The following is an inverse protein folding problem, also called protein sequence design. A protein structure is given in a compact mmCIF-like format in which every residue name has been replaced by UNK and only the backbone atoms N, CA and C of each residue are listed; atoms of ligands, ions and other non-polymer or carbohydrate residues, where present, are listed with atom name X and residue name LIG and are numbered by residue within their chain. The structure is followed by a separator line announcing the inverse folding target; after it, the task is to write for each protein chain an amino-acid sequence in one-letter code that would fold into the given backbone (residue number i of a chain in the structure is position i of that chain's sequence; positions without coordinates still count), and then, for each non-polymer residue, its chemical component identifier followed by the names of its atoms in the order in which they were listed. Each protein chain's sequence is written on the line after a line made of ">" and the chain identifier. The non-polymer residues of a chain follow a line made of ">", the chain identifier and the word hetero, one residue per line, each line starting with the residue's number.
data_IF_734658861867
#
_entry.id   IF_734658861867
#
_cell.length_a   1.000
_cell.length_b   1.000
_cell.length_c   1.000
_cell.angle_alpha   90.00
_cell.angle_beta   90.00
_cell.angle_gamma   90.00
#
_symmetry.space_group_name_H-M   'P 1'
#
loop_
_entity.id
_entity.type
_entity.pdbx_description
1 polymer ?
#
# COMPACT_ATOMS: atom_id res chain seq x y z
N UNK A 1 -19.14 -20.65 -36.81
CA UNK A 1 -19.10 -21.08 -38.58
C UNK A 1 -18.36 -19.78 -38.85
N UNK A 2 -17.73 -20.55 -40.13
CA UNK A 2 -17.00 -19.68 -41.16
C UNK A 2 -16.63 -17.93 -41.31
N UNK A 3 -15.22 -18.29 -41.62
CA UNK A 3 -14.11 -16.72 -42.28
C UNK A 3 -13.16 -17.48 -42.50
N UNK A 4 -12.87 -18.55 -43.52
CA UNK A 4 -12.08 -18.07 -45.05
C UNK A 4 -10.70 -17.50 -44.70
N UNK A 5 -9.75 -17.71 -44.46
CA UNK A 5 -8.80 -18.60 -45.97
C UNK A 5 -7.92 -17.34 -46.14
N UNK A 6 -6.64 -17.13 -45.84
CA UNK A 6 -5.60 -16.61 -46.94
C UNK A 6 -4.03 -16.92 -46.08
N UNK A 7 -4.26 -18.39 -46.59
CA UNK A 7 -2.90 -18.73 -47.71
C UNK A 7 -1.39 -17.55 -47.67
N UNK A 8 -0.30 -17.78 -46.54
CA UNK A 8 1.21 -17.58 -47.00
C UNK A 8 1.55 -18.98 -46.12
N UNK A 9 1.92 -19.93 -47.13
CA UNK A 9 2.51 -20.76 -46.46
C UNK A 9 3.79 -20.57 -47.26
N UNK A 10 4.53 -20.35 -46.76
CA UNK A 10 6.28 -20.40 -47.06
C UNK A 10 7.17 -21.36 -46.33
N UNK A 11 7.36 -22.57 -46.53
CA UNK A 11 8.61 -23.47 -46.44
C UNK A 11 9.57 -22.89 -47.06
N UNK A 12 10.33 -23.01 -45.62
CA UNK A 12 11.99 -22.91 -45.80
C UNK A 12 12.18 -24.39 -44.72
N UNK A 13 13.55 -25.30 -45.13
CA UNK A 13 13.69 -26.20 -44.58
C UNK A 13 14.73 -25.67 -43.34
N UNK A 14 15.09 -26.35 -42.49
CA UNK A 14 16.36 -27.07 -42.08
C UNK A 14 17.90 -26.41 -41.74
N UNK A 15 17.53 -25.63 -40.39
CA UNK A 15 19.23 -25.17 -39.99
C UNK A 15 19.08 -25.91 -38.16
N UNK A 16 19.51 -26.94 -38.39
CA UNK A 16 19.74 -27.22 -37.08
C UNK A 16 21.12 -26.66 -36.25
N UNK A 17 20.46 -25.74 -35.41
CA UNK A 17 21.53 -25.02 -34.90
C UNK A 17 21.09 -25.03 -33.29
N UNK A 18 21.54 -26.32 -32.58
CA UNK A 18 21.26 -26.23 -30.97
C UNK A 18 22.34 -25.23 -30.42
N UNK A 19 21.27 -23.75 -30.03
CA UNK A 19 21.56 -22.94 -29.43
C UNK A 19 21.00 -23.28 -28.07
N UNK A 20 21.33 -23.71 -26.98
CA UNK A 20 21.07 -23.96 -25.70
C UNK A 20 21.66 -22.36 -25.10
N UNK A 21 20.50 -21.31 -25.25
CA UNK A 21 20.81 -20.09 -24.74
C UNK A 21 20.13 -20.68 -23.48
N UNK A 22 20.97 -20.78 -22.53
CA UNK A 22 20.34 -20.96 -21.09
C UNK A 22 19.03 -19.95 -20.64
N UNK A 23 18.23 -20.51 -20.60
CA UNK A 23 17.26 -20.13 -19.21
C UNK A 23 17.59 -19.77 -17.75
N UNK A 24 18.74 -18.70 -18.04
CA UNK A 24 18.60 -18.25 -16.85
C UNK A 24 17.72 -17.96 -15.79
N UNK A 25 16.94 -18.88 -15.25
CA UNK A 25 16.31 -18.29 -13.90
C UNK A 25 17.13 -17.75 -13.73
N UNK A 26 16.98 -16.34 -13.82
CA UNK A 26 17.47 -15.63 -12.52
C UNK A 26 17.04 -15.66 -11.02
N UNK A 27 17.49 -16.78 -10.17
CA UNK A 27 17.29 -16.65 -8.80
C UNK A 27 17.22 -15.26 -8.72
N UNK A 28 15.75 -14.89 -8.69
CA UNK A 28 15.36 -13.78 -8.14
C UNK A 28 16.40 -13.51 -6.46
N UNK A 29 17.18 -12.74 -6.72
CA UNK A 29 18.08 -12.19 -5.48
C UNK A 29 16.93 -11.90 -4.26
N UNK A 30 16.67 -12.66 -2.99
CA UNK A 30 15.52 -12.44 -1.96
C UNK A 30 15.56 -10.20 -2.06
N UNK A 31 15.19 -10.12 -2.87
CA UNK A 31 14.64 -8.23 -2.53
C UNK A 31 14.07 -8.37 -1.22
N UNK A 32 15.17 -8.02 -0.39
CA UNK A 32 15.18 -7.47 1.28
C UNK A 32 13.92 -6.23 1.12
N UNK A 33 12.91 -6.76 1.54
CA UNK A 33 11.99 -5.41 1.26
C UNK A 33 12.42 -4.32 2.54
N UNK A 34 12.87 -3.24 2.47
CA UNK A 34 12.87 -2.15 3.47
C UNK A 34 11.57 -2.03 4.02
N UNK A 35 11.75 -2.90 5.49
CA UNK A 35 10.77 -2.63 6.77
C UNK A 35 11.31 -1.93 8.07
N UNK A 36 10.41 -1.63 8.79
CA UNK A 36 9.71 -1.31 9.83
C UNK A 36 9.11 -1.79 10.95
N UNK A 37 9.04 -2.10 12.12
CA UNK A 37 8.85 -2.51 13.49
C UNK A 37 7.03 -1.84 12.87
N UNK A 38 5.82 -2.37 13.22
CA UNK A 38 4.57 -2.14 13.40
C UNK A 38 4.37 -0.79 14.38
N UNK A 39 5.35 -1.22 16.23
CA UNK A 39 5.46 -0.09 16.95
C UNK A 39 5.69 1.33 16.75
N UNK A 40 7.03 1.12 15.17
CA UNK A 40 7.75 2.43 14.74
C UNK A 40 6.82 3.25 13.52
N UNK A 41 5.69 2.51 13.09
CA UNK A 41 4.87 2.54 11.77
C UNK A 41 3.83 3.62 11.96
N UNK A 42 3.16 2.92 13.53
CA UNK A 42 2.11 3.71 14.09
C UNK A 42 2.04 4.87 14.12
N UNK A 43 2.97 5.26 14.78
CA UNK A 43 2.86 7.15 15.20
C UNK A 43 3.12 7.80 14.09
N UNK A 44 3.92 7.17 12.80
CA UNK A 44 3.91 7.98 11.67
C UNK A 44 2.79 7.80 10.93
N UNK A 45 1.71 6.61 10.92
CA UNK A 45 0.58 6.77 10.18
C UNK A 45 -0.29 7.57 10.90
N UNK A 46 -0.68 7.66 12.08
CA UNK A 46 -1.09 8.44 13.51
C UNK A 46 -0.75 10.42 13.26
N UNK A 47 0.73 10.21 12.73
CA UNK A 47 0.83 11.63 12.78
C UNK A 47 0.17 12.14 11.42
N UNK A 48 0.78 11.59 10.19
CA UNK A 48 -0.08 11.92 9.10
C UNK A 48 -1.57 11.99 8.68
N UNK A 49 -1.89 11.28 9.43
CA UNK A 49 -3.93 11.21 9.80
C UNK A 49 -4.33 12.55 10.39
N UNK A 50 -3.45 13.08 11.49
CA UNK A 50 -3.62 13.88 12.47
C UNK A 50 -3.50 15.29 11.80
N UNK A 51 -2.53 15.26 10.62
CA UNK A 51 -2.52 16.13 9.80
C UNK A 51 -3.20 16.64 8.76
N UNK A 52 -4.18 15.68 8.39
CA UNK A 52 -5.18 15.44 7.40
C UNK A 52 -6.21 15.88 8.25
N UNK A 53 -6.90 15.33 9.42
CA UNK A 53 -7.55 16.22 10.38
C UNK A 53 -7.37 17.48 10.97
N UNK A 54 -6.17 17.76 11.15
CA UNK A 54 -6.29 19.37 11.43
C UNK A 54 -6.61 20.12 9.84
N UNK A 55 -5.46 19.99 8.26
CA UNK A 55 -6.18 20.63 7.13
C UNK A 55 -7.78 21.05 7.36
N UNK A 56 -8.39 19.64 7.54
CA UNK A 56 -9.81 19.22 7.59
C UNK A 56 -10.70 20.07 8.83
N UNK A 57 -10.15 20.99 9.50
CA UNK A 57 -10.50 21.54 10.64
C UNK A 57 -11.23 20.74 11.46
N UNK A 58 -10.79 19.87 11.74
CA UNK A 58 -11.60 18.60 13.07
C UNK A 58 -10.78 18.56 14.06
N UNK A 59 -9.84 19.35 14.19
CA UNK A 59 -8.87 19.56 15.46
C UNK A 59 -8.62 21.17 15.88
N UNK A 60 -9.22 21.05 17.58
CA UNK A 60 -9.16 22.34 18.40
C UNK A 60 -9.84 22.14 19.61
N UNK A 61 -10.14 23.22 20.13
CA UNK A 61 -11.03 23.29 21.72
C UNK A 61 -12.62 23.03 21.35
N UNK A 62 -13.25 22.05 21.71
CA UNK A 62 -14.58 21.66 21.20
C UNK A 62 -14.79 20.89 19.54
N UNK A 63 -13.80 20.40 19.39
CA UNK A 63 -14.04 19.70 17.78
C UNK A 63 -13.62 18.39 18.13
N UNK A 64 -13.52 17.82 16.59
CA UNK A 64 -13.29 15.88 17.08
C UNK A 64 -12.33 15.89 17.74
N UNK A 65 -11.37 16.78 17.82
CA UNK A 65 -10.16 16.01 18.64
C UNK A 65 -9.68 17.60 19.50
N UNK A 66 -9.46 17.93 20.48
CA UNK A 66 -9.24 18.52 21.45
C UNK A 66 -7.48 19.68 21.11
N UNK A 67 -7.13 18.56 20.51
CA UNK A 67 -5.61 19.30 20.20
C UNK A 67 -4.72 18.05 19.06
N UNK A 68 -3.73 18.37 18.52
CA UNK A 68 -3.44 17.46 17.62
C UNK A 68 -2.31 16.59 18.65
N UNK A 69 -2.12 16.61 19.96
CA UNK A 69 -2.01 15.74 20.64
C UNK A 69 -2.47 14.34 20.31
N UNK A 70 -3.77 15.20 21.17
CA UNK A 70 -4.88 14.41 21.59
C UNK A 70 -5.31 13.45 20.53
N UNK A 71 -5.42 14.09 18.81
CA UNK A 71 -5.37 13.24 17.68
C UNK A 71 -4.64 12.21 17.78
N UNK A 72 -3.38 12.48 17.95
CA UNK A 72 -2.23 11.30 18.17
C UNK A 72 -2.24 10.17 19.00
N UNK A 73 -2.90 10.61 20.10
CA UNK A 73 -3.04 9.20 21.63
C UNK A 73 -4.05 8.41 20.81
N UNK A 74 -4.93 9.25 20.62
CA UNK A 74 -6.96 8.18 19.55
C UNK A 74 -6.04 7.72 19.19
N UNK A 75 -6.19 8.08 17.51
CA UNK A 75 -5.60 7.34 16.53
C UNK A 75 -4.44 6.31 16.55
N UNK A 76 -3.90 6.90 17.21
CA UNK A 76 -2.55 6.08 17.59
C UNK A 76 -2.44 4.75 18.29
N UNK A 77 -3.58 4.88 19.42
CA UNK A 77 -3.92 3.86 20.17
C UNK A 77 -4.65 2.85 19.11
N UNK A 78 -5.60 3.56 18.02
CA UNK A 78 -5.90 2.52 17.43
C UNK A 78 -5.22 1.78 16.30
N UNK A 79 -4.41 2.56 16.28
CA UNK A 79 -4.06 2.00 14.86
C UNK A 79 -2.64 0.68 15.62
N UNK A 80 -1.79 0.95 16.86
CA UNK A 80 -1.37 0.30 17.00
C UNK A 80 -2.01 -0.75 17.56
N UNK A 81 -3.76 -0.85 18.10
CA UNK A 81 -4.27 -2.41 17.90
C UNK A 81 -4.58 -2.94 16.88
N UNK A 82 -4.58 -2.04 15.44
CA UNK A 82 -4.75 -2.80 14.64
C UNK A 82 -3.81 -3.67 13.86
N UNK A 83 -2.25 -3.20 14.16
CA UNK A 83 -1.36 -3.91 13.91
C UNK A 83 -0.48 -4.80 15.07
N UNK A 84 -1.18 -4.61 15.85
CA UNK A 84 -0.84 -5.68 16.91
C UNK A 84 -1.65 -6.99 16.85
N UNK A 85 -3.79 -6.75 16.52
CA UNK A 85 -3.78 -8.08 15.96
C UNK A 85 -4.00 -8.75 14.49
N UNK A 86 -2.90 -7.78 13.88
CA UNK A 86 -2.31 -9.05 12.78
C UNK A 86 -1.38 -9.36 12.76
N UNK A 87 -1.55 -10.65 12.29
CA UNK A 87 -0.25 -11.58 12.53
C UNK A 87 1.04 -11.16 11.57
N UNK A 88 0.88 -10.66 9.88
CA UNK A 88 1.48 -10.12 9.11
C UNK A 88 2.22 -8.96 9.63
N UNK A 89 2.15 -8.34 10.75
CA UNK A 89 2.61 -7.32 11.44
C UNK A 89 3.60 -7.47 12.21
N UNK A 90 4.22 -9.15 12.45
CA UNK A 90 5.19 -10.15 12.95
C UNK A 90 6.66 -9.65 12.00
N UNK A 91 6.58 -9.93 10.66
CA UNK A 91 7.12 -10.12 9.95
C UNK A 91 7.92 -8.47 9.74
N UNK A 92 7.24 -7.57 9.97
CA UNK A 92 7.07 -5.96 10.08
C UNK A 92 6.38 -5.59 9.07
N UNK A 93 6.71 -3.82 8.82
CA UNK A 93 5.92 -3.45 7.98
C UNK A 93 6.38 -2.99 7.15
N UNK A 94 6.31 -2.62 5.65
CA UNK A 94 6.46 -2.76 4.54
C UNK A 94 6.94 -0.78 4.15
N UNK A 95 8.15 -0.54 4.20
CA UNK A 95 8.55 0.84 4.34
C UNK A 95 7.92 1.50 3.26
N UNK A 96 8.13 1.06 1.87
CA UNK A 96 7.60 1.43 0.64
C UNK A 96 5.88 1.71 0.54
N UNK A 97 5.23 0.63 1.42
CA UNK A 97 3.95 0.71 0.96
C UNK A 97 3.68 1.77 2.22
N UNK A 98 4.04 2.14 3.06
CA UNK A 98 3.87 2.76 4.42
C UNK A 98 4.30 4.51 4.00
N UNK A 99 5.10 4.84 3.06
CA UNK A 99 5.54 5.95 2.43
C UNK A 99 4.55 6.23 1.58
N UNK A 100 3.61 5.43 1.08
CA UNK A 100 2.81 5.47 0.14
C UNK A 100 1.21 6.15 0.64
N UNK A 101 1.11 5.60 1.71
CA UNK A 101 0.07 5.78 2.46
C UNK A 101 0.40 6.94 3.42
N UNK A 102 1.27 7.42 3.73
CA UNK A 102 1.93 8.71 4.18
C UNK A 102 1.76 9.89 2.85
N UNK A 103 2.19 9.75 2.33
CA UNK A 103 1.87 10.57 1.33
C UNK A 103 0.39 10.55 0.53
N UNK A 104 -0.24 9.67 0.74
CA UNK A 104 -1.64 9.75 0.21
C UNK A 104 -2.50 10.43 1.03
N UNK A 105 -2.03 10.30 2.08
CA UNK A 105 -3.16 10.93 3.41
C UNK A 105 -2.43 12.88 3.45
N UNK A 106 -1.44 12.75 2.85
CA UNK A 106 -1.21 14.58 2.49
C UNK A 106 -1.73 15.08 1.75
N UNK A 107 -2.21 14.05 0.78
CA UNK A 107 -3.11 14.87 -0.36
C UNK A 107 -4.46 14.45 -0.94
N UNK A 108 -4.74 13.41 0.36
CA UNK A 108 -6.42 13.17 0.49
C UNK A 108 -7.35 14.26 0.64
N UNK A 109 -8.21 14.72 -0.21
CA UNK A 109 -9.26 16.13 0.44
C UNK A 109 -9.81 15.34 1.57
N UNK A 110 -10.49 16.52 2.53
CA UNK A 110 -11.55 16.72 3.92
C UNK A 110 -12.90 16.15 2.98
N UNK A 111 -13.08 15.33 2.95
CA UNK A 111 -14.31 14.45 2.91
C UNK A 111 -15.06 14.98 2.56
N UNK A 112 -16.04 14.75 1.01
CA UNK A 112 -16.79 15.18 -0.11
C UNK A 112 -18.07 14.24 0.22
N UNK A 113 -19.10 14.95 -0.15
CA UNK A 113 -20.40 13.93 -0.38
C UNK A 113 -20.48 12.85 -1.39
N UNK A 114 -19.57 12.43 -2.64
CA UNK A 114 -19.11 11.54 -3.03
C UNK A 114 -18.05 10.19 -2.37
N UNK A 115 -18.06 10.40 -1.07
CA UNK A 115 -17.02 9.85 -0.44
C UNK A 115 -17.13 8.63 0.41
N UNK A 116 -18.75 8.00 0.38
CA UNK A 116 -18.18 6.45 1.11
C UNK A 116 -17.41 5.84 0.77
N UNK A 117 -16.49 5.39 -0.53
CA UNK A 117 -16.00 4.35 -0.97
C UNK A 117 -14.49 5.13 -1.16
N UNK A 118 -14.37 6.27 -1.46
CA UNK A 118 -12.84 7.01 -1.30
C UNK A 118 -12.04 6.75 -0.09
N UNK A 119 -12.90 7.40 0.94
CA UNK A 119 -12.88 6.95 2.41
C UNK A 119 -12.24 5.69 2.54
N UNK A 120 -13.29 4.96 2.94
CA UNK A 120 -12.81 3.29 2.55
C UNK A 120 -11.55 3.04 1.89
N UNK A 121 -11.76 3.31 0.67
CA UNK A 121 -10.07 2.98 0.58
C UNK A 121 -8.84 3.49 0.62
N UNK A 122 -8.85 5.05 0.77
CA UNK A 122 -7.89 5.59 1.78
C UNK A 122 -7.49 5.15 2.93
N UNK A 123 -8.50 4.53 3.66
CA UNK A 123 -8.37 3.68 4.83
C UNK A 123 -8.02 2.76 4.73
N UNK A 124 -8.30 1.89 3.50
CA UNK A 124 -8.01 0.58 3.67
C UNK A 124 -6.41 0.38 3.04
N UNK A 125 -5.56 1.77 2.57
CA UNK A 125 -3.76 0.94 1.69
C UNK A 125 -3.59 1.74 3.27
N UNK A 126 -4.05 2.25 4.46
CA UNK A 126 -3.25 2.51 5.36
C UNK A 126 -3.57 1.28 6.79
N UNK A 127 -4.14 0.33 6.49
CA UNK A 127 -4.32 -0.59 7.25
C UNK A 127 -3.26 -2.07 7.29
N UNK A 128 -3.13 -2.54 8.39
CA UNK A 128 -2.16 -3.44 8.87
C UNK A 128 -2.46 -4.46 7.44
N UNK A 129 -3.44 -4.76 7.21
CA UNK A 129 -3.59 -5.96 6.14
C UNK A 129 -2.94 -5.58 4.55
N UNK A 130 -2.52 -4.27 4.34
CA UNK A 130 -1.69 -4.19 3.25
C UNK A 130 -0.38 -3.62 3.69
N UNK A 131 0.01 -2.98 5.12
CA UNK A 131 1.61 -2.14 4.90
C UNK A 131 2.28 -3.51 5.97
N UNK A 132 1.70 -4.78 6.32
CA UNK A 132 2.51 -5.39 6.91
C UNK A 132 2.92 -6.97 5.86
N UNK A 133 3.78 -7.23 6.27
CA UNK A 133 4.65 -8.12 5.54
C UNK A 133 4.41 -9.63 5.65
N UNK A 134 3.92 -10.99 5.07
CA UNK A 134 3.35 -11.75 4.81
C UNK A 134 4.90 -12.75 4.90
#
# INVERSE_FOLDING_TARGET
>A
MKTFCASLVLLSALGLGASCASEQGMAASPTTEPRMSAAAAAPKVAAAECDKEARCNNVGSGLKYSSRQHCIDVLGKDINQDFGADEDCLNGVSLDDLNDCVDHLKTEDCGGVTAPVEKMQATMMCRSNALCLD
#
